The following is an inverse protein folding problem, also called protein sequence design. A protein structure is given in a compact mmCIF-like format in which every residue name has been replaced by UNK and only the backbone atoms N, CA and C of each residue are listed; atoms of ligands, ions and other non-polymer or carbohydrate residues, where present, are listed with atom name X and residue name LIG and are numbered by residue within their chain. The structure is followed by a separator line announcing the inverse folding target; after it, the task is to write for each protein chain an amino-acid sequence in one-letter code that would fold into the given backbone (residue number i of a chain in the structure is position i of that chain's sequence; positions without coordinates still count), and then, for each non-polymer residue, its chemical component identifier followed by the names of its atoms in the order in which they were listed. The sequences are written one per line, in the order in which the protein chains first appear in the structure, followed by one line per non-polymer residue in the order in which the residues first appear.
data_IF_606008592669
#
_entry.id   IF_606008592669
#
_cell.length_a   1.000
_cell.length_b   1.000
_cell.length_c   1.000
_cell.angle_alpha   90.00
_cell.angle_beta   90.00
_cell.angle_gamma   90.00
#
_symmetry.space_group_name_H-M   'P 1'
#
loop_
_entity.id
_entity.type
_entity.pdbx_description
1 polymer ?
#
# COMPACT_ATOMS: atom_id res chain seq x y z
N UNK A 1 -7.15 -11.18 11.25
CA UNK A 1 -6.56 -10.23 11.23
C UNK A 1 -6.44 -8.84 10.06
N UNK A 2 -6.17 -7.52 10.40
CA UNK A 2 -6.39 -7.04 9.20
C UNK A 2 -4.82 -6.08 9.25
N UNK A 3 -4.17 -6.18 7.90
CA UNK A 3 -2.87 -5.81 8.10
C UNK A 3 -3.21 -4.16 7.10
N UNK A 4 -1.87 -3.20 7.68
CA UNK A 4 -1.94 -1.89 6.83
C UNK A 4 -0.90 -1.47 6.37
N UNK A 5 -0.34 -1.58 5.06
CA UNK A 5 0.64 -1.45 4.91
C UNK A 5 0.94 0.16 4.43
N UNK A 6 1.88 0.60 4.65
CA UNK A 6 2.20 2.39 4.64
C UNK A 6 2.16 3.33 5.59
N UNK A 7 1.62 2.27 6.91
CA UNK A 7 1.06 2.63 8.07
C UNK A 7 1.47 4.13 8.81
N UNK A 8 2.74 3.86 8.79
CA UNK A 8 3.51 5.47 9.16
C UNK A 8 2.98 6.58 8.22
N UNK A 9 2.93 6.36 6.82
CA UNK A 9 2.26 7.52 6.24
C UNK A 9 1.48 8.01 6.78
N UNK A 10 1.01 9.04 5.53
CA UNK A 10 -0.06 10.21 6.10
C UNK A 10 -1.48 9.30 5.74
N UNK A 11 -1.51 8.72 4.87
CA UNK A 11 -2.93 8.15 4.87
C UNK A 11 -3.24 6.85 5.56
N UNK A 12 -1.86 6.06 5.82
CA UNK A 12 -2.19 5.18 6.41
C UNK A 12 -2.66 4.85 8.00
N UNK A 13 -1.41 5.60 8.68
CA UNK A 13 -2.05 6.26 10.06
C UNK A 13 -3.25 7.24 10.10
N UNK A 14 -3.69 8.10 9.24
CA UNK A 14 -5.21 7.99 9.28
C UNK A 14 -6.58 6.65 9.72
N UNK A 15 -5.81 5.81 8.58
CA UNK A 15 -6.71 4.68 8.48
C UNK A 15 -6.43 4.01 9.41
N UNK A 16 -5.30 3.73 10.03
CA UNK A 16 -5.48 2.93 11.24
C UNK A 16 -6.03 3.49 12.77
N UNK A 17 -6.03 5.20 12.68
CA UNK A 17 -6.97 5.38 13.77
C UNK A 17 -8.23 5.24 13.24
N UNK A 18 -8.56 5.51 12.06
CA UNK A 18 -9.66 4.93 11.80
C UNK A 18 -10.68 3.77 12.63
N UNK A 19 -9.87 2.70 12.60
CA UNK A 19 -10.28 1.33 12.55
C UNK A 19 -10.10 1.34 13.79
N UNK A 20 -9.35 1.69 14.78
CA UNK A 20 -9.40 1.67 16.29
C UNK A 20 -10.29 2.22 16.91
N UNK A 21 -10.78 3.48 16.28
CA UNK A 21 -12.03 4.08 16.73
C UNK A 21 -13.22 3.26 16.47
N UNK A 22 -12.97 2.63 15.59
CA UNK A 22 -14.71 1.21 15.15
C UNK A 22 -14.50 0.11 15.88
N UNK A 23 -12.74 0.04 17.05
CA UNK A 23 -12.55 -1.12 17.65
C UNK A 23 -12.64 -2.22 17.28
N UNK A 24 -12.25 -1.87 15.70
CA UNK A 24 -10.90 -2.70 15.37
C UNK A 24 -9.32 -2.22 15.50
N UNK A 25 -8.39 -3.25 16.51
CA UNK A 25 -7.62 -2.82 16.83
C UNK A 25 -6.17 -4.32 16.49
N UNK A 26 -7.19 -5.65 15.89
CA UNK A 26 -6.59 -6.54 15.57
C UNK A 26 -5.33 -6.27 14.22
N UNK A 27 -4.56 -5.70 14.27
CA UNK A 27 -3.63 -4.89 13.22
C UNK A 27 -2.42 -5.01 13.29
N UNK A 28 -1.61 -5.81 12.49
CA UNK A 28 -0.72 -5.45 12.23
C UNK A 28 -0.20 -4.20 11.06
N UNK A 29 0.70 -3.40 11.83
CA UNK A 29 1.44 -2.55 11.18
C UNK A 29 2.36 -2.89 10.13
N UNK A 30 2.77 -2.48 8.52
CA UNK A 30 4.02 -2.64 8.15
C UNK A 30 4.28 -0.98 7.10
N UNK A 31 5.42 -1.04 7.52
CA UNK A 31 5.68 0.46 7.41
C UNK A 31 8.01 0.20 7.09
N UNK A 32 8.47 0.91 6.61
CA UNK A 32 9.83 1.45 6.96
C UNK A 32 9.66 2.33 8.18
N UNK A 33 9.83 1.67 9.05
CA UNK A 33 9.99 2.29 10.54
C UNK A 33 11.73 2.96 11.15
N UNK A 34 12.51 2.67 9.47
CA UNK A 34 13.82 3.36 10.59
C UNK A 34 13.22 4.58 10.52
N UNK A 35 12.54 5.65 10.19
CA UNK A 35 12.49 6.70 9.58
C UNK A 35 11.73 7.44 11.15
N UNK A 36 12.36 7.44 11.91
CA UNK A 36 11.96 7.99 13.12
C UNK A 36 11.00 8.95 13.98
N UNK A 37 11.26 9.82 12.39
CA UNK A 37 10.39 11.42 12.40
C UNK A 37 9.23 10.82 12.14
N UNK A 38 8.83 9.98 11.53
CA UNK A 38 7.19 9.24 11.64
C UNK A 38 6.90 8.28 12.73
N UNK A 39 7.48 8.50 14.03
CA UNK A 39 7.14 7.65 15.08
C UNK A 39 5.60 8.32 15.21
N UNK A 40 5.69 9.16 15.47
CA UNK A 40 4.01 10.17 15.89
C UNK A 40 3.34 9.60 15.39
N UNK A 41 3.09 8.86 13.84
CA UNK A 41 2.13 8.18 13.07
C UNK A 41 1.59 6.87 13.23
N UNK A 42 2.35 6.81 14.34
CA UNK A 42 1.72 5.23 14.88
C UNK A 42 1.88 4.66 16.48
N UNK A 43 3.02 5.36 17.22
CA UNK A 43 3.65 5.18 18.17
C UNK A 43 2.04 5.52 18.96
N UNK A 44 1.43 5.92 19.14
CA UNK A 44 0.14 5.78 20.17
C UNK A 44 -1.26 5.30 19.72
N UNK A 45 -0.99 4.67 19.12
CA UNK A 45 -2.54 3.74 18.16
C UNK A 45 -1.96 2.24 18.57
N UNK A 46 -3.38 1.65 18.65
CA UNK A 46 -3.63 0.10 18.83
C UNK A 46 -3.35 -0.87 17.73
N UNK A 47 -2.72 -1.45 17.87
CA UNK A 47 -2.10 -2.62 16.96
C UNK A 47 -1.45 -3.92 17.43
N UNK A 48 -1.67 -5.08 17.35
CA UNK A 48 -0.56 -6.23 17.54
C UNK A 48 0.43 -6.49 17.54
N UNK A 49 0.97 -6.26 15.75
CA UNK A 49 2.17 -5.83 15.52
C UNK A 49 2.92 -5.28 14.69
N UNK A 50 4.38 -5.10 14.75
CA UNK A 50 4.64 -4.00 13.30
C UNK A 50 5.78 -4.70 12.96
N UNK A 51 5.48 -5.12 11.40
CA UNK A 51 6.50 -5.53 10.85
C UNK A 51 7.41 -4.45 9.26
N UNK A 52 8.81 -5.04 9.72
CA UNK A 52 9.42 -4.09 8.70
C UNK A 52 9.25 -4.54 7.03
N UNK A 53 8.65 -3.69 6.34
CA UNK A 53 8.40 -3.88 4.70
C UNK A 53 9.12 -4.68 4.39
N UNK A 54 10.71 -4.59 4.87
CA UNK A 54 11.88 -6.04 4.00
C UNK A 54 11.42 -6.98 4.57
N UNK A 55 10.99 -7.10 5.18
CA UNK A 55 10.21 -8.80 6.05
C UNK A 55 8.91 -9.10 5.47
N UNK A 56 7.67 -8.10 5.36
CA UNK A 56 6.55 -8.44 5.16
C UNK A 56 6.20 -9.58 4.29
N UNK A 57 6.68 -9.72 3.34
CA UNK A 57 6.30 -11.06 2.26
C UNK A 57 6.60 -11.92 2.76
N UNK A 58 7.50 -12.39 3.54
CA UNK A 58 7.85 -13.65 4.23
C UNK A 58 7.05 -13.67 5.60
N UNK A 59 6.91 -12.91 5.98
CA UNK A 59 5.92 -13.19 7.33
C UNK A 59 4.83 -13.04 6.92
N UNK A 60 4.25 -12.60 6.16
CA UNK A 60 2.92 -12.40 5.23
C UNK A 60 2.52 -13.82 4.79
N UNK A 61 3.36 -14.79 4.29
CA UNK A 61 3.37 -15.96 3.59
C UNK A 61 3.17 -16.95 4.92
N UNK A 62 3.65 -16.84 6.08
CA UNK A 62 3.43 -17.43 7.35
C UNK A 62 2.51 -17.68 7.72
N UNK A 63 1.56 -15.89 8.21
CA UNK A 63 0.66 -15.85 8.98
C UNK A 63 -0.77 -15.51 8.32
N UNK A 64 -0.61 -15.95 6.81
CA UNK A 64 -1.78 -15.50 5.63
C UNK A 64 -2.85 -16.40 6.50
N UNK A 65 -2.80 -17.37 7.05
CA UNK A 65 -4.30 -18.16 7.64
C UNK A 65 -5.18 -17.30 7.97
N UNK A 66 -4.48 -16.47 9.34
CA UNK A 66 -5.08 -15.45 9.90
C UNK A 66 -5.46 -13.86 9.59
N UNK A 67 -5.20 -13.91 7.98
CA UNK A 67 -5.65 -12.46 7.84
C UNK A 67 -6.34 -12.63 7.06
N UNK A 68 -7.71 -11.44 7.27
CA UNK A 68 -9.11 -11.55 6.06
C UNK A 68 -8.98 -10.46 5.45
N UNK A 69 -7.63 -9.28 5.44
CA UNK A 69 -7.85 -7.92 5.19
C UNK A 69 -6.50 -7.41 4.98
N UNK A 70 -5.98 -6.92 3.69
CA UNK A 70 -5.04 -6.15 3.71
C UNK A 70 -5.18 -4.42 3.09
N UNK A 71 -4.85 -3.71 3.80
CA UNK A 71 -5.23 -2.43 3.12
C UNK A 71 -3.71 -1.95 2.63
N UNK A 72 -3.38 -2.05 1.58
CA UNK A 72 -2.70 -2.00 1.19
C UNK A 72 -1.98 -0.05 0.47
N UNK A 73 -1.57 0.18 1.16
CA UNK A 73 -1.46 1.76 1.01
C UNK A 73 0.00 2.34 1.39
N UNK A 74 1.01 1.56 1.29
CA UNK A 74 2.57 1.70 1.29
C UNK A 74 2.96 1.63 -0.14
N UNK A 75 3.62 3.02 -0.74
CA UNK A 75 3.89 3.19 -2.05
C UNK A 75 4.68 3.72 -1.78
N UNK A 76 5.97 4.31 -3.06
CA UNK A 76 7.01 5.30 -3.41
C UNK A 76 5.88 5.96 -4.19
N UNK A 77 6.00 7.59 -3.58
CA UNK A 77 4.72 7.85 -4.54
C UNK A 77 5.84 9.45 -5.43
N UNK A 78 6.89 9.44 -4.84
CA UNK A 78 8.00 10.62 -5.34
C UNK A 78 7.50 10.71 -7.17
N UNK A 79 7.07 11.76 -7.52
CA UNK A 79 7.02 11.86 -8.84
C UNK A 79 7.82 12.41 -9.41
N UNK A 80 9.32 13.22 -8.47
CA UNK A 80 10.66 13.54 -9.16
C UNK A 80 11.52 12.49 -9.64
N UNK A 81 11.12 11.35 -8.52
CA UNK A 81 11.98 10.71 -8.91
C UNK A 81 11.96 9.69 -9.85
N UNK A 82 13.06 9.54 -10.86
CA UNK A 82 12.94 8.90 -12.40
C UNK A 82 14.03 7.20 -11.96
N UNK A 83 14.36 6.75 -10.93
CA UNK A 83 15.25 5.54 -10.76
C UNK A 83 13.88 4.44 -10.70
N UNK A 84 13.23 4.49 -12.34
CA UNK A 84 12.52 3.38 -11.85
C UNK A 84 12.44 2.20 -11.34
N UNK A 85 13.85 1.68 -11.28
CA UNK A 85 14.20 0.38 -10.41
C UNK A 85 13.60 0.57 -9.11
N UNK A 86 13.36 1.91 -8.76
CA UNK A 86 12.76 2.16 -7.41
C UNK A 86 11.04 1.58 -7.27
N UNK A 87 10.71 2.06 -8.22
CA UNK A 87 9.15 2.04 -8.23
C UNK A 87 9.11 0.62 -9.14
N UNK A 88 9.69 -0.11 -9.70
CA UNK A 88 10.03 -1.66 -10.10
C UNK A 88 10.22 -2.24 -8.38
N UNK A 89 10.84 -1.74 -7.48
CA UNK A 89 10.93 -2.58 -6.18
C UNK A 89 9.51 -2.66 -5.32
N UNK A 90 9.65 -1.48 -5.63
CA UNK A 90 8.64 -0.94 -4.14
C UNK A 90 6.69 -0.84 -4.31
N UNK A 91 6.90 -0.44 -5.97
CA UNK A 91 5.47 -0.17 -6.56
C UNK A 91 4.87 -1.58 -7.40
N UNK A 92 5.59 -2.00 -8.19
CA UNK A 92 5.57 -3.17 -8.99
C UNK A 92 5.51 -4.60 -8.73
N UNK A 93 5.92 -4.91 -8.15
CA UNK A 93 6.60 -6.25 -7.45
C UNK A 93 6.33 -6.30 -6.07
N UNK A 94 6.53 -5.34 -5.35
CA UNK A 94 5.63 -5.43 -3.67
C UNK A 94 4.56 -5.72 -3.95
N UNK A 95 3.78 -4.84 -4.72
CA UNK A 95 2.28 -4.87 -4.92
C UNK A 95 2.02 -6.48 -5.33
N UNK A 96 2.72 -6.85 -6.92
CA UNK A 96 2.31 -8.13 -7.22
C UNK A 96 2.42 -9.48 -6.11
N UNK A 97 3.31 -9.15 -5.33
CA UNK A 97 3.61 -10.32 -4.25
C UNK A 97 2.53 -10.46 -3.23
N UNK A 98 2.02 -9.42 -2.72
CA UNK A 98 0.90 -9.21 -1.75
C UNK A 98 -0.34 -9.28 -2.53
N UNK A 99 -0.71 -9.42 -3.88
CA UNK A 99 -1.83 -9.55 -4.67
C UNK A 99 -1.68 -11.34 -4.77
N UNK A 100 -0.56 -11.67 -5.34
CA UNK A 100 -0.46 -13.16 -5.19
C UNK A 100 -0.50 -13.72 -3.93
N UNK A 101 -0.10 -13.46 -2.86
CA UNK A 101 -0.56 -13.87 -1.58
C UNK A 101 -2.23 -13.55 -1.19
N UNK A 102 -2.22 -12.77 -1.68
CA UNK A 102 -4.13 -12.56 -1.13
C UNK A 102 -5.26 -13.22 -2.21
N UNK A 103 -4.57 -13.52 -3.49
CA UNK A 103 -5.41 -14.27 -4.40
C UNK A 103 -5.03 -15.74 -3.96
N UNK A 104 -4.02 -16.37 -3.55
CA UNK A 104 -4.00 -17.54 -3.22
C UNK A 104 -4.41 -18.04 -1.43
N UNK A 105 -5.10 -17.11 -1.27
CA UNK A 105 -5.57 -17.38 0.20
C UNK A 105 -6.73 -16.42 0.59
N UNK A 106 -7.17 -16.03 -0.36
CA UNK A 106 -8.68 -15.71 -0.43
C UNK A 106 -8.95 -14.18 0.42
N UNK A 107 -7.90 -13.55 0.62
CA UNK A 107 -8.03 -12.51 1.68
C UNK A 107 -7.92 -11.30 0.96
N UNK A 108 -9.08 -10.30 1.56
CA UNK A 108 -9.53 -9.19 1.03
C UNK A 108 -8.25 -7.92 0.89
N UNK A 109 -8.23 -8.10 -0.37
CA UNK A 109 -6.94 -6.30 -1.03
C UNK A 109 -7.71 -5.39 -1.02
N UNK A 110 -7.86 -4.23 -0.48
CA UNK A 110 -7.61 -3.15 -0.67
C UNK A 110 -6.38 -2.07 -0.67
N UNK A 111 -6.12 -1.67 -2.30
CA UNK A 111 -4.75 -0.78 -2.52
C UNK A 111 -5.15 0.45 -3.04
N UNK A 112 -4.27 1.27 -2.82
CA UNK A 112 -4.16 2.62 -3.29
C UNK A 112 -3.76 2.81 -4.16
N UNK A 113 -4.47 3.27 -5.62
CA UNK A 113 -3.96 3.91 -6.62
C UNK A 113 -3.69 5.24 -7.12
N UNK A 114 -3.96 5.81 -8.21
CA UNK A 114 -3.31 6.85 -8.56
C UNK A 114 -4.23 7.58 -9.76
N UNK A 115 -4.21 8.77 -9.40
CA UNK A 115 -5.08 9.78 -10.94
C UNK A 115 -3.45 10.32 -11.83
N UNK A 116 -2.08 9.78 -11.52
CA UNK A 116 -0.98 9.82 -12.49
C UNK A 116 -0.94 9.33 -13.54
N UNK A 117 -1.85 7.65 -13.43
CA UNK A 117 -2.70 6.78 -14.09
C UNK A 117 -2.74 7.16 -15.27
N UNK A 118 -3.59 8.61 -15.42
CA UNK A 118 -4.65 9.11 -16.28
C UNK A 118 -3.58 10.28 -17.09
N UNK A 119 -2.48 9.82 -17.15
CA UNK A 119 -1.67 10.83 -17.58
C UNK A 119 -1.72 12.37 -17.58
N UNK A 120 -1.98 13.74 -18.62
CA UNK A 120 -2.47 14.72 -18.28
C UNK A 120 -3.92 14.88 -18.51
N UNK A 121 -5.06 13.81 -18.45
CA UNK A 121 -6.32 14.29 -18.38
C UNK A 121 -7.11 14.43 -19.56
N UNK A 122 -6.30 14.74 -20.37
CA UNK A 122 -6.46 14.24 -21.90
C UNK A 122 -8.30 13.81 -22.38
N UNK A 123 -8.37 12.92 -21.25
CA UNK A 123 -9.62 11.51 -21.64
C UNK A 123 -10.53 11.34 -20.91
N UNK A 124 -10.22 12.59 -19.81
CA UNK A 124 -10.55 12.73 -18.71
C UNK A 124 -10.10 11.31 -17.19
N UNK A 125 -11.36 11.62 -16.07
CA UNK A 125 -10.89 10.63 -14.80
C UNK A 125 -11.69 9.98 -14.49
N UNK A 126 -11.95 8.92 -15.89
CA UNK A 126 -13.26 7.52 -15.57
C UNK A 126 -12.29 6.48 -15.95
N UNK A 127 -13.06 5.68 -14.85
CA UNK A 127 -12.64 4.30 -14.55
C UNK A 127 -13.42 3.70 -15.61
N UNK A 128 -13.27 3.62 -17.30
CA UNK A 128 -13.52 2.96 -17.99
C UNK A 128 -12.46 2.50 -18.84
N UNK A 129 -12.54 1.12 -18.40
CA UNK A 129 -11.38 0.11 -19.14
C UNK A 129 -10.87 0.13 -20.36
N UNK A 130 -12.16 0.27 -21.12
CA UNK A 130 -12.05 0.44 -22.68
C UNK A 130 -10.69 1.39 -22.87
N UNK A 131 -10.31 2.89 -22.44
CA UNK A 131 -9.61 4.30 -22.55
C UNK A 131 -8.38 3.24 -21.87
N UNK A 132 -7.79 2.27 -21.23
CA UNK A 132 -6.55 2.12 -20.77
C UNK A 132 -5.44 2.01 -21.63
N UNK A 133 -5.83 1.60 -22.79
CA UNK A 133 -4.62 1.65 -24.33
C UNK A 133 -4.91 3.10 -24.50
N UNK A 134 -5.41 4.29 -24.00
CA UNK A 134 -4.83 5.67 -24.57
C UNK A 134 -4.41 6.69 -23.69
N UNK A 135 -4.16 5.78 -21.84
CA UNK A 135 -3.62 6.92 -20.86
C UNK A 135 -2.20 6.24 -21.33
N UNK A 136 -1.61 7.91 -20.98
CA UNK A 136 -0.28 7.70 -21.06
C UNK A 136 0.38 8.83 -19.57
N UNK A 137 0.73 8.06 -18.75
CA UNK A 137 1.47 8.22 -17.64
C UNK A 137 2.52 9.29 -17.65
N UNK A 138 2.76 10.37 -17.13
CA UNK A 138 4.00 11.40 -17.63
C UNK A 138 5.09 11.32 -16.72
N UNK A 139 4.87 10.36 -15.83
CA UNK A 139 6.53 9.99 -14.69
C UNK A 139 6.51 7.95 -14.35
N UNK A 140 7.30 7.72 -14.27
CA UNK A 140 7.77 6.88 -13.82
C UNK A 140 6.89 6.10 -12.79
N UNK A 141 6.48 7.11 -11.55
CA UNK A 141 5.26 6.88 -10.48
C UNK A 141 4.00 6.65 -11.33
N UNK A 142 3.53 7.67 -12.43
CA UNK A 142 2.44 7.10 -12.43
C UNK A 142 2.02 5.80 -13.35
N UNK A 143 3.61 5.25 -14.01
CA UNK A 143 3.40 4.35 -14.78
C UNK A 143 3.60 2.67 -14.12
N UNK A 144 3.75 2.83 -12.53
CA UNK A 144 4.24 1.95 -11.70
C UNK A 144 3.26 1.71 -10.82
#
# INVERSE_FOLDING_TARGET
MIVVTGAAGFIGSCLVSRLNHEGMNDIVIVDDFSKTEKAHNYKDKKYKGAVERSQFINWFKEHAGEITCVFHIGARTDTTEFNKAIFDELNVNYTKDIWKICMDNNITLIYASSAATYGLGEHGYDDDEAKIPLLKPLNPYGDS
#
